data_IF_797759658641
#
_entry.id   IF_797759658641
#
_cell.length_a   1.000
_cell.length_b   1.000
_cell.length_c   1.000
_cell.angle_alpha   90.00
_cell.angle_beta   90.00
_cell.angle_gamma   90.00
#
_symmetry.space_group_name_H-M   'P 1'
#
loop_
_entity.id
_entity.type
_entity.pdbx_description
1 polymer ?
#
# COMPACT_ATOMS: atom_id res chain seq x y z
N UNK A 1 0.17 9.40 -0.14
CA UNK A 1 0.98 8.36 0.50
C UNK A 1 2.21 8.26 -0.86
N UNK A 2 3.33 9.47 -0.69
CA UNK A 2 4.52 9.21 -1.08
C UNK A 2 5.26 7.74 -1.35
N UNK A 3 5.22 7.27 -2.42
CA UNK A 3 6.28 5.91 -2.73
C UNK A 3 7.07 5.91 -3.44
N UNK A 4 8.53 5.07 -3.71
CA UNK A 4 9.78 5.26 -4.10
C UNK A 4 9.38 3.67 -4.73
N UNK A 5 9.74 3.35 -5.59
CA UNK A 5 9.57 1.73 -6.74
C UNK A 5 10.96 2.40 -7.50
N UNK A 6 11.40 0.93 -7.41
CA UNK A 6 12.75 0.37 -8.82
C UNK A 6 12.06 -0.86 -9.32
N UNK A 7 12.24 -1.03 -10.54
CA UNK A 7 12.03 -1.97 -11.55
C UNK A 7 13.21 -2.88 -11.35
N UNK A 8 12.93 -4.64 -10.67
CA UNK A 8 13.75 -5.24 -10.77
C UNK A 8 14.40 -6.40 -11.71
N UNK A 9 13.21 -6.25 -12.39
CA UNK A 9 13.13 -7.44 -13.65
C UNK A 9 12.82 -6.69 -14.96
N UNK A 10 13.59 -7.62 -15.93
CA UNK A 10 12.58 -7.14 -17.41
C UNK A 10 11.04 -8.00 -17.50
N UNK A 11 10.62 -7.45 -18.13
CA UNK A 11 9.54 -8.39 -18.62
C UNK A 11 9.70 -10.16 -18.62
N UNK A 12 8.47 -10.58 -17.29
CA UNK A 12 8.91 -11.80 -17.36
C UNK A 12 7.23 -12.60 -17.50
N UNK A 13 6.93 -13.59 -18.12
CA UNK A 13 6.29 -15.12 -18.31
C UNK A 13 5.62 -13.78 -20.23
N UNK A 14 4.40 -14.95 -20.27
CA UNK A 14 4.34 -14.15 -21.93
C UNK A 14 2.90 -13.91 -22.10
N UNK A 15 2.29 -13.41 -23.26
CA UNK A 15 0.58 -13.24 -22.99
C UNK A 15 0.52 -12.33 -22.24
N UNK A 16 -1.00 -12.35 -21.88
CA UNK A 16 -1.65 -11.54 -20.90
C UNK A 16 -1.23 -11.47 -19.86
N UNK A 17 -0.46 -12.26 -18.88
CA UNK A 17 0.13 -12.55 -17.45
C UNK A 17 2.02 -12.22 -17.78
N UNK A 18 2.14 -11.34 -18.71
CA UNK A 18 3.32 -10.67 -18.72
C UNK A 18 3.55 -9.51 -18.21
N UNK A 19 4.55 -9.38 -16.92
CA UNK A 19 4.74 -7.98 -16.30
C UNK A 19 6.13 -8.29 -15.43
N UNK A 20 6.20 -6.69 -14.90
CA UNK A 20 7.78 -6.89 -14.36
C UNK A 20 7.23 -6.30 -12.52
N UNK A 21 8.13 -6.85 -12.03
CA UNK A 21 8.50 -7.12 -10.22
C UNK A 21 8.67 -5.26 -10.33
N UNK A 22 8.53 -5.19 -9.70
CA UNK A 22 9.04 -3.77 -8.69
C UNK A 22 9.14 -3.90 -7.27
N UNK A 23 9.76 -3.02 -6.64
CA UNK A 23 10.69 -3.09 -5.43
C UNK A 23 10.52 -1.72 -4.71
N UNK A 24 10.10 -1.30 -3.58
CA UNK A 24 10.04 0.11 -2.82
C UNK A 24 10.17 0.18 -1.78
N UNK A 25 9.55 1.55 -1.38
CA UNK A 25 8.92 1.58 0.16
C UNK A 25 7.96 2.96 0.08
N UNK A 26 6.96 2.81 1.03
CA UNK A 26 5.84 3.50 0.94
C UNK A 26 6.03 4.49 2.69
N UNK A 27 5.91 5.97 2.26
CA UNK A 27 5.54 6.47 3.37
C UNK A 27 3.52 6.35 3.66
N UNK A 28 3.76 5.94 5.25
CA UNK A 28 1.77 5.68 5.35
C UNK A 28 1.97 7.08 6.44
N UNK A 29 0.41 7.20 5.65
CA UNK A 29 -0.11 8.60 6.91
C UNK A 29 -1.74 7.80 6.47
N UNK A 30 -2.18 7.84 8.13
CA UNK A 30 -3.40 7.43 8.05
C UNK A 30 -4.13 8.52 8.81
N UNK A 31 -5.54 8.87 8.57
CA UNK A 31 -6.54 9.60 9.52
C UNK A 31 -7.80 9.05 9.68
N UNK A 32 -8.03 8.86 11.16
CA UNK A 32 -8.97 7.73 11.17
C UNK A 32 -10.14 9.10 11.36
N UNK A 33 -11.08 9.39 10.86
CA UNK A 33 -12.63 9.83 11.53
C UNK A 33 -13.48 9.50 13.04
N UNK A 34 -13.42 7.91 12.75
CA UNK A 34 -14.88 7.59 13.71
C UNK A 34 -13.77 7.01 14.34
N UNK A 35 -14.44 6.34 15.60
CA UNK A 35 -15.22 7.17 16.46
C UNK A 35 -14.68 8.74 16.76
N UNK A 36 -13.21 8.80 16.88
CA UNK A 36 -12.82 10.47 16.90
C UNK A 36 -11.50 10.62 16.00
N UNK A 37 -11.15 11.62 15.63
CA UNK A 37 -9.84 12.21 14.62
C UNK A 37 -8.83 12.18 15.73
N UNK A 38 -8.28 10.86 14.92
CA UNK A 38 -6.77 10.32 15.30
C UNK A 38 -5.93 10.21 14.07
N UNK A 39 -4.52 9.85 14.00
CA UNK A 39 -3.58 9.66 13.34
C UNK A 39 -2.58 8.84 13.45
N UNK A 40 -2.27 8.32 12.39
CA UNK A 40 -1.31 7.08 12.28
C UNK A 40 0.00 7.29 11.20
N UNK A 41 1.04 6.88 11.44
CA UNK A 41 2.16 7.53 10.57
C UNK A 41 3.26 5.88 10.81
N UNK A 42 3.64 5.42 9.27
CA UNK A 42 4.81 4.52 9.40
C UNK A 42 4.88 4.32 7.97
N UNK A 43 5.93 3.67 7.80
CA UNK A 43 6.97 3.25 6.45
C UNK A 43 6.72 1.97 6.77
N UNK A 44 6.44 1.19 4.86
CA UNK A 44 6.46 0.25 4.26
C UNK A 44 7.32 0.00 3.07
N UNK A 45 7.80 -1.04 3.26
CA UNK A 45 8.52 -1.72 2.17
C UNK A 45 7.49 -2.63 1.41
N UNK A 46 7.07 -2.05 0.27
CA UNK A 46 6.45 -2.67 -1.06
C UNK A 46 7.02 -3.66 -1.98
N UNK A 47 6.23 -4.44 -2.74
CA UNK A 47 6.51 -4.97 -4.03
C UNK A 47 5.16 -4.97 -4.76
N UNK A 48 5.43 -4.60 -6.02
CA UNK A 48 4.48 -4.26 -7.02
C UNK A 48 4.88 -5.00 -8.46
N UNK A 49 3.88 -6.05 -8.49
CA UNK A 49 3.63 -6.86 -9.66
C UNK A 49 2.81 -5.68 -11.11
N UNK A 50 3.39 -5.44 -11.71
CA UNK A 50 2.34 -4.69 -12.91
C UNK A 50 2.44 -5.37 -14.45
N UNK A 51 1.57 -5.79 -14.58
CA UNK A 51 1.16 -6.54 -15.94
C UNK A 51 1.13 -5.23 -17.65
N UNK A 52 2.45 -6.00 -18.20
CA UNK A 52 3.09 -4.89 -19.28
C UNK A 52 2.19 -5.73 -20.60
N UNK A 53 1.27 -6.31 -20.89
CA UNK A 53 0.71 -7.03 -21.93
C UNK A 53 -0.29 -5.65 -22.60
N UNK A 54 -0.66 -4.68 -21.74
CA UNK A 54 -1.09 -3.81 -22.58
C UNK A 54 -0.79 -2.35 -22.96
N UNK A 55 -0.33 -1.58 -23.91
CA UNK A 55 0.09 -0.21 -23.77
C UNK A 55 0.20 0.76 -22.80
N UNK A 56 -1.24 1.26 -23.16
CA UNK A 56 -1.41 2.09 -21.79
C UNK A 56 -1.99 1.84 -20.34
N UNK A 57 -2.84 1.03 -20.62
CA UNK A 57 -3.54 0.70 -19.17
C UNK A 57 -2.49 -0.69 -18.72
N UNK A 58 -1.67 -0.36 -17.27
CA UNK A 58 -1.05 -1.77 -16.98
C UNK A 58 -1.82 -1.95 -15.49
N UNK A 59 -2.28 -2.61 -15.25
CA UNK A 59 -2.97 -3.69 -14.40
C UNK A 59 -1.81 -3.92 -13.04
N UNK A 60 -2.12 -3.27 -12.08
CA UNK A 60 -1.21 -3.77 -11.17
C UNK A 60 -1.42 -4.82 -10.01
N UNK A 61 -0.63 -5.79 -9.02
CA UNK A 61 -1.50 -6.07 -7.83
C UNK A 61 0.21 -5.85 -6.52
N UNK A 62 -0.01 -5.79 -5.58
CA UNK A 62 0.97 -4.80 -4.81
C UNK A 62 0.44 -5.23 -3.76
N UNK A 63 1.56 -5.17 -2.56
CA UNK A 63 1.50 -5.73 -1.00
C UNK A 63 2.77 -4.98 -0.41
N UNK A 64 2.41 -4.22 0.55
CA UNK A 64 3.48 -3.64 1.39
C UNK A 64 3.10 -3.54 3.18
N UNK A 65 4.12 -3.77 3.45
CA UNK A 65 4.33 -3.91 4.93
C UNK A 65 5.02 -3.49 6.04
N UNK A 66 4.66 -2.76 7.41
CA UNK A 66 5.74 -2.36 7.80
C UNK A 66 5.42 -1.39 9.07
N UNK A 67 6.48 -1.34 10.03
CA UNK A 67 6.34 -0.24 11.39
C UNK A 67 5.00 1.08 11.53
N UNK A 68 4.20 1.09 12.21
CA UNK A 68 3.18 1.49 12.10
C UNK A 68 2.90 2.61 13.45
N UNK A 69 2.98 3.57 13.43
CA UNK A 69 2.95 4.10 14.83
C UNK A 69 1.66 4.69 14.91
N UNK A 70 0.58 4.78 16.03
CA UNK A 70 -0.46 5.49 16.23
C UNK A 70 -1.11 5.76 17.32
N UNK A 71 -1.92 6.88 17.57
CA UNK A 71 -2.12 7.37 18.56
C UNK A 71 -3.55 6.64 19.14
N UNK A 72 -3.77 5.41 18.77
CA UNK A 72 -4.86 4.86 18.96
C UNK A 72 -5.16 4.03 20.03
N UNK A 73 -3.59 3.81 20.81
CA UNK A 73 -3.17 3.00 21.93
C UNK A 73 -4.41 3.51 23.25
N UNK A 74 -4.88 2.95 23.85
CA UNK A 74 -5.96 2.66 25.03
C UNK A 74 -6.68 3.75 24.69
N UNK A 75 -7.34 3.98 23.51
CA UNK A 75 -8.73 4.84 22.86
C UNK A 75 -9.99 3.96 22.46
N UNK A 76 -9.28 2.81 22.00
CA UNK A 76 -10.16 1.94 21.00
C UNK A 76 -10.12 0.68 21.65
N UNK A 77 -10.71 -0.73 22.10
CA UNK A 77 -10.31 -1.95 22.39
C UNK A 77 -9.61 -2.63 21.02
N UNK A 78 -9.14 -2.11 20.23
CA UNK A 78 -8.45 -3.10 19.22
C UNK A 78 -7.40 -2.95 19.30
N UNK A 79 -6.76 -2.24 19.65
CA UNK A 79 -5.47 -1.27 19.72
C UNK A 79 -4.35 -1.21 20.88
N UNK A 80 -3.93 -1.96 22.15
CA UNK A 80 -3.36 -1.52 23.34
C UNK A 80 -1.58 -1.02 23.15
N UNK A 81 -1.44 -0.47 22.06
CA UNK A 81 0.00 -0.37 21.73
C UNK A 81 -0.01 0.69 20.54
N UNK A 82 0.75 1.92 21.26
CA UNK A 82 1.36 3.15 19.91
C UNK A 82 2.04 2.14 18.77
N UNK A 83 2.96 1.33 19.15
CA UNK A 83 3.70 0.93 18.37
C UNK A 83 2.70 -0.30 17.35
N UNK A 84 2.59 -0.32 16.36
CA UNK A 84 2.11 -1.23 15.45
C UNK A 84 2.55 -1.65 13.82
N UNK A 85 1.91 -2.74 13.06
CA UNK A 85 2.64 -2.78 11.83
C UNK A 85 1.18 -2.41 11.14
N UNK A 86 1.83 -2.19 9.72
CA UNK A 86 0.84 -2.12 8.69
C UNK A 86 0.98 -3.23 7.89
N UNK A 87 -0.01 -4.12 7.22
CA UNK A 87 -0.33 -4.39 6.27
C UNK A 87 -1.29 -4.29 5.27
N UNK A 88 -0.66 -4.00 4.21
CA UNK A 88 -1.23 -3.48 3.00
C UNK A 88 -1.41 -4.35 1.44
N UNK A 89 -2.62 -5.06 1.01
CA UNK A 89 -2.39 -5.87 -0.45
C UNK A 89 -3.60 -5.07 -0.64
N UNK A 90 -3.15 -5.08 -2.43
CA UNK A 90 -3.69 -4.34 -3.14
C UNK A 90 -3.95 -4.55 -4.66
N UNK A 91 -4.96 -3.66 -5.52
CA UNK A 91 -4.52 -4.20 -7.04
C UNK A 91 -5.35 -2.62 -7.79
N UNK A 92 -4.84 -2.37 -8.91
CA UNK A 92 -5.02 -1.07 -9.47
C UNK A 92 -4.78 -1.30 -11.28
N UNK A 93 -5.22 -0.03 -11.50
CA UNK A 93 -4.23 0.14 -13.00
C UNK A 93 -3.72 1.70 -12.79
N UNK A 94 -2.43 1.75 -13.58
CA UNK A 94 -1.81 2.72 -14.29
C UNK A 94 -2.33 3.17 -15.66
N UNK A 95 -2.54 4.83 -15.64
CA UNK A 95 -2.92 5.08 -17.16
C UNK A 95 -1.76 5.91 -17.44
N UNK A 96 -0.92 5.29 -18.58
CA UNK A 96 0.14 6.30 -18.82
C UNK A 96 -0.34 7.31 -19.95
N UNK A 97 -0.13 8.02 -19.55
CA UNK A 97 -0.02 9.85 -19.88
C UNK A 97 0.98 10.10 -21.00
N UNK A 98 1.72 9.63 -20.65
CA UNK A 98 3.51 9.28 -21.68
C UNK A 98 4.04 8.44 -21.10
N UNK A 99 5.25 8.31 -21.95
CA UNK A 99 6.15 7.05 -21.32
C UNK A 99 6.95 7.60 -19.69
N UNK A 100 6.85 8.91 -18.94
CA UNK A 100 7.42 8.68 -17.76
C UNK A 100 6.53 8.99 -16.86
N UNK A 101 4.93 9.16 -16.99
CA UNK A 101 3.55 9.59 -16.48
C UNK A 101 2.34 8.88 -16.83
N UNK A 102 2.35 8.37 -15.48
CA UNK A 102 0.46 7.72 -15.49
C UNK A 102 -0.12 8.21 -14.14
N UNK A 103 -1.58 8.51 -14.56
CA UNK A 103 -2.62 8.22 -13.46
C UNK A 103 -2.76 6.82 -12.84
N UNK A 104 -2.92 6.49 -11.54
CA UNK A 104 -2.86 5.15 -10.58
C UNK A 104 -4.82 5.31 -10.20
N UNK A 105 -5.06 4.17 -10.10
CA UNK A 105 -6.16 3.57 -9.63
C UNK A 105 -6.06 2.47 -9.02
N UNK A 106 -6.43 2.59 -7.69
CA UNK A 106 -6.56 1.23 -7.45
C UNK A 106 -7.54 1.04 -6.02
N UNK A 107 -8.03 -0.13 -5.69
CA UNK A 107 -8.38 -0.36 -3.76
C UNK A 107 -7.73 -1.21 -2.84
N UNK A 108 -7.32 -0.90 -1.61
CA UNK A 108 -6.33 -1.29 -1.27
C UNK A 108 -6.88 -2.18 -0.02
N UNK A 109 -6.73 -3.28 0.38
CA UNK A 109 -6.77 -3.87 1.58
C UNK A 109 -5.40 -3.32 2.88
N UNK A 110 -6.44 -3.03 3.73
CA UNK A 110 -5.32 -2.81 5.12
C UNK A 110 -5.31 -3.43 6.56
N UNK A 111 -4.63 -3.61 6.89
CA UNK A 111 -4.71 -4.40 8.24
C UNK A 111 -3.59 -3.91 9.31
N UNK A 112 -4.24 -3.58 10.27
CA UNK A 112 -3.26 -2.77 11.35
C UNK A 112 -3.12 -3.33 12.45
N UNK A 113 -1.98 -3.84 12.99
CA UNK A 113 -2.15 -4.99 14.51
C UNK A 113 -0.74 -4.91 15.04
N UNK A 114 -0.77 -5.20 16.39
CA UNK A 114 0.89 -4.73 17.04
C UNK A 114 1.55 -6.41 17.22
N UNK A 115 1.04 -7.06 16.71
CA UNK A 115 1.61 -8.61 16.17
C UNK A 115 1.63 -9.20 17.39
N UNK A 116 0.68 -8.71 18.39
CA UNK A 116 0.26 -9.82 19.88
C UNK A 116 1.37 -9.44 20.45
N UNK A 117 2.58 -8.32 20.51
CA UNK A 117 3.25 -7.82 21.65
C UNK A 117 2.86 -7.01 22.80
N UNK A 118 1.15 -6.56 22.83
CA UNK A 118 0.53 -6.63 23.64
C UNK A 118 -0.81 -6.69 23.66
N UNK A 119 -1.55 -7.13 24.65
CA UNK A 119 -3.27 -7.64 24.63
C UNK A 119 -4.29 -6.45 25.11
N UNK A 120 -5.42 -5.98 24.53
CA UNK A 120 -5.89 -6.48 23.63
C UNK A 120 -5.33 -6.54 22.25
N UNK A 121 -5.51 -7.16 20.99
CA UNK A 121 -4.78 -7.39 20.01
C UNK A 121 -5.70 -7.56 18.73
N UNK A 122 -7.13 -7.05 18.79
CA UNK A 122 -8.09 -7.75 17.93
C UNK A 122 -7.85 -7.19 15.98
N UNK A 123 -6.80 -6.28 16.43
CA UNK A 123 -6.36 -5.74 14.79
C UNK A 123 -7.56 -4.84 14.30
N UNK A 124 -7.06 -3.73 13.31
CA UNK A 124 -8.29 -3.08 12.58
C UNK A 124 -7.98 -3.00 11.21
N UNK A 125 -9.04 -3.50 10.65
CA UNK A 125 -9.04 -3.90 9.09
C UNK A 125 -9.85 -2.60 8.14
N UNK A 126 -9.49 -2.08 7.36
CA UNK A 126 -9.56 -1.17 6.82
C UNK A 126 -9.65 -1.49 4.83
N UNK A 127 -10.51 -0.92 4.30
CA UNK A 127 -10.28 -0.69 2.85
C UNK A 127 -10.93 0.38 2.32
N UNK A 128 -9.75 0.93 1.00
CA UNK A 128 -9.36 2.12 1.12
C UNK A 128 -9.22 2.29 -0.85
N UNK A 129 -10.47 2.78 -1.92
CA UNK A 129 -10.22 3.46 -2.68
C UNK A 129 -8.44 4.48 -2.79
N UNK A 130 -7.92 4.25 -4.17
CA UNK A 130 -6.92 5.20 -4.05
C UNK A 130 -6.63 5.93 -5.38
N UNK A 131 -6.65 7.23 -5.70
CA UNK A 131 -5.80 7.33 -7.30
C UNK A 131 -4.62 8.44 -6.52
N UNK A 132 -3.82 8.60 -7.55
CA UNK A 132 -2.67 9.35 -7.49
C UNK A 132 -1.58 9.35 -8.75
N UNK A 133 -0.63 10.13 -9.15
CA UNK A 133 0.44 10.04 -10.15
C UNK A 133 1.46 9.43 -10.08
N UNK A 134 2.10 8.70 -11.04
CA UNK A 134 3.60 8.62 -10.59
C UNK A 134 4.58 8.97 -11.96
N UNK A 135 5.44 9.10 -11.80
CA UNK A 135 6.53 9.64 -12.40
C UNK A 135 7.61 8.42 -12.69
N UNK A 136 8.20 8.05 -13.41
CA UNK A 136 9.56 7.10 -14.26
C UNK A 136 10.55 7.94 -14.78
N UNK A 137 11.77 7.35 -14.54
CA UNK A 137 13.13 8.10 -14.85
C UNK A 137 14.15 7.29 -15.65
#
# INVERSE_FOLDING_TARGET
>A
MPSWMMTLSDPIGNSWYQGQVSVGAEMVYIQFQEPFVTHGVGFAPKIKYTFVALDRIRPYAEFAGGPFWTDLAGKIPEESGQFNFVLMAGFGFSYFLTDQAALNAGYRFNHISNGGTQYPNLGLNASLPYGGFSFYF
#
